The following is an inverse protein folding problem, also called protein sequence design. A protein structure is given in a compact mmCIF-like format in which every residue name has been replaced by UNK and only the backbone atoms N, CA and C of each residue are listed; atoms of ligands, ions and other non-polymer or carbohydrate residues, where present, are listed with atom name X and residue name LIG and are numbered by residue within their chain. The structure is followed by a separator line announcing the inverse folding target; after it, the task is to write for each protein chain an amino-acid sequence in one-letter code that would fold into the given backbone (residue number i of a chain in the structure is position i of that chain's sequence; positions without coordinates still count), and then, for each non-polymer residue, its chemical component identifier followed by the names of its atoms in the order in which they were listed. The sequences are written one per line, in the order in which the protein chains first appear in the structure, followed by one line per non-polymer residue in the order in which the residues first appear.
data_IF_534848048311
#
_entry.id   IF_534848048311
#
_cell.length_a   1.000
_cell.length_b   1.000
_cell.length_c   1.000
_cell.angle_alpha   90.00
_cell.angle_beta   90.00
_cell.angle_gamma   90.00
#
_symmetry.space_group_name_H-M   'P 1'
#
loop_
_entity.id
_entity.type
_entity.pdbx_description
1 polymer ?
#
# COMPACT_ATOMS: atom_id res chain seq x y z
N UNK A 1 39.37 -8.75 31.95
CA UNK A 1 39.59 -7.98 30.53
C UNK A 1 38.20 -8.35 29.79
N UNK A 2 37.09 -6.89 29.69
CA UNK A 2 36.33 -7.60 29.54
C UNK A 2 35.92 -6.92 27.90
N UNK A 3 35.68 -7.37 26.76
CA UNK A 3 35.16 -7.43 25.82
C UNK A 3 33.96 -6.78 24.93
N UNK A 4 33.73 -5.79 25.24
CA UNK A 4 32.58 -4.93 24.35
C UNK A 4 32.46 -4.72 23.15
N UNK A 5 32.43 -6.09 22.39
CA UNK A 5 33.11 -5.60 20.48
C UNK A 5 32.15 -6.37 19.82
N UNK A 6 30.77 -7.19 20.79
CA UNK A 6 29.91 -7.72 19.68
C UNK A 6 28.58 -7.73 19.42
N UNK A 7 28.20 -6.66 20.41
CA UNK A 7 26.56 -6.50 20.92
C UNK A 7 26.21 -5.24 19.60
N UNK A 8 27.15 -4.27 19.46
CA UNK A 8 26.76 -2.96 18.64
C UNK A 8 26.04 -3.27 17.18
N UNK A 9 26.80 -4.27 16.12
CA UNK A 9 26.60 -4.42 15.33
C UNK A 9 25.10 -5.43 14.58
N UNK A 10 24.73 -6.31 15.43
CA UNK A 10 23.30 -6.67 15.22
C UNK A 10 21.76 -6.03 15.52
N UNK A 11 22.36 -4.66 16.06
CA UNK A 11 21.32 -3.35 16.43
C UNK A 11 21.06 -2.87 15.49
N UNK A 12 22.02 -2.19 14.61
CA UNK A 12 22.38 -1.69 13.19
C UNK A 12 21.13 -2.42 12.05
N UNK A 13 21.49 -3.14 11.91
CA UNK A 13 20.82 -4.19 10.98
C UNK A 13 18.96 -4.20 11.44
N UNK A 14 18.99 -4.09 12.69
CA UNK A 14 17.37 -4.38 13.04
C UNK A 14 16.98 -2.80 12.54
N UNK A 15 16.98 -1.78 12.73
CA UNK A 15 16.66 -0.25 12.16
C UNK A 15 15.87 0.00 10.97
N UNK A 16 17.23 -0.95 9.79
CA UNK A 16 16.33 -0.74 8.43
C UNK A 16 15.29 -1.29 8.08
N UNK A 17 14.73 -2.38 8.58
CA UNK A 17 13.40 -3.36 8.94
C UNK A 17 12.36 -2.39 9.40
N UNK A 18 12.42 -1.47 10.04
CA UNK A 18 11.04 -0.42 10.94
C UNK A 18 11.10 0.94 9.53
N UNK A 19 11.43 1.36 8.62
CA UNK A 19 11.70 2.15 8.06
C UNK A 19 10.09 1.98 7.05
N UNK A 20 9.45 2.54 7.42
CA UNK A 20 7.84 2.97 6.74
C UNK A 20 8.07 3.27 5.21
N UNK A 21 7.34 3.29 4.46
CA UNK A 21 7.18 3.82 2.68
C UNK A 21 8.14 4.44 2.33
N UNK A 22 8.52 4.45 1.32
CA UNK A 22 9.62 5.25 0.51
C UNK A 22 8.84 6.27 0.17
N UNK A 23 9.62 7.96 0.31
CA UNK A 23 8.77 8.77 -0.49
C UNK A 23 7.94 8.62 -1.59
N UNK A 24 8.58 7.95 -2.80
CA UNK A 24 8.10 7.24 -4.30
C UNK A 24 6.52 6.30 -3.97
N UNK A 25 7.26 5.26 -3.18
CA UNK A 25 6.08 4.33 -2.97
C UNK A 25 4.87 5.44 -2.21
N UNK A 26 5.18 6.26 -1.67
CA UNK A 26 3.42 7.07 -1.07
C UNK A 26 3.41 7.81 -2.09
N UNK A 27 4.03 8.52 -3.27
CA UNK A 27 3.46 9.51 -3.61
C UNK A 27 2.64 8.10 -4.91
N UNK A 28 2.95 6.97 -5.68
CA UNK A 28 2.35 5.87 -5.96
C UNK A 28 0.93 5.72 -5.71
N UNK A 29 0.83 4.98 -4.18
CA UNK A 29 -0.22 4.74 -3.25
C UNK A 29 -1.02 6.41 -3.20
N UNK A 30 -0.98 7.29 -3.13
CA UNK A 30 -1.64 8.36 -3.14
C UNK A 30 -2.25 9.08 -4.65
N UNK A 31 -1.31 8.60 -5.68
CA UNK A 31 -1.79 8.91 -7.00
C UNK A 31 -3.23 7.52 -7.31
N UNK A 32 -3.19 6.61 -6.51
CA UNK A 32 -3.82 5.63 -6.67
C UNK A 32 -5.69 5.99 -6.14
N UNK A 33 -5.12 6.17 -4.65
CA UNK A 33 -5.98 7.05 -4.09
C UNK A 33 -6.81 8.36 -4.77
N UNK A 34 -6.44 9.17 -5.32
CA UNK A 34 -6.99 10.29 -6.10
C UNK A 34 -7.45 9.64 -7.28
N UNK A 35 -7.25 8.76 -8.20
CA UNK A 35 -7.96 8.03 -9.12
C UNK A 35 -9.14 7.32 -8.89
N UNK A 36 -9.38 7.03 -7.30
CA UNK A 36 -10.40 6.47 -6.85
C UNK A 36 -11.39 7.73 -6.70
N UNK A 37 -11.55 8.37 -6.50
CA UNK A 37 -12.44 9.74 -6.32
C UNK A 37 -13.85 9.63 -7.36
N UNK A 38 -13.89 9.29 -8.27
CA UNK A 38 -15.19 8.98 -8.85
C UNK A 38 -15.74 7.50 -8.73
N UNK A 39 -15.00 6.80 -8.39
CA UNK A 39 -15.22 5.21 -8.58
C UNK A 39 -16.47 4.59 -8.19
N UNK A 40 -17.28 5.38 -7.43
CA UNK A 40 -18.29 4.70 -7.29
C UNK A 40 -19.44 4.64 -8.31
N UNK A 41 -19.12 6.15 -8.96
CA UNK A 41 -20.00 6.70 -10.52
C UNK A 41 -19.47 6.04 -11.69
N UNK A 42 -17.94 6.33 -11.77
CA UNK A 42 -17.11 5.88 -13.41
C UNK A 42 -16.92 4.08 -13.22
N UNK A 43 -16.91 3.43 -12.42
CA UNK A 43 -16.53 1.83 -12.07
C UNK A 43 -15.39 1.99 -12.08
N UNK A 44 -14.63 0.48 -12.35
CA UNK A 44 -12.96 0.29 -12.43
C UNK A 44 -12.92 0.88 -13.65
N UNK A 45 -11.93 2.20 -14.17
CA UNK A 45 -11.46 2.23 -15.09
C UNK A 45 -9.96 1.68 -15.54
N UNK A 46 -9.75 1.48 -16.43
CA UNK A 46 -8.09 0.76 -17.30
C UNK A 46 -7.11 2.40 -16.28
N UNK A 47 -7.14 3.08 -16.08
CA UNK A 47 -6.84 4.12 -15.69
C UNK A 47 -6.42 4.33 -14.06
N UNK A 48 -7.40 3.51 -13.20
CA UNK A 48 -7.65 3.49 -11.94
C UNK A 48 -7.05 1.56 -11.85
N UNK A 49 -7.09 0.46 -12.28
CA UNK A 49 -6.57 -0.25 -12.53
C UNK A 49 -4.74 -0.16 -13.15
N UNK A 50 -4.51 0.76 -13.41
CA UNK A 50 -3.03 1.02 -13.91
C UNK A 50 -2.61 1.40 -12.99
N UNK A 51 -2.78 2.76 -11.81
CA UNK A 51 -2.42 2.88 -10.66
C UNK A 51 -2.62 2.59 -10.00
N UNK A 52 -3.40 1.37 -9.85
CA UNK A 52 -3.27 0.64 -8.23
C UNK A 52 -1.81 -0.04 -8.55
N UNK A 53 -1.75 -0.93 -9.96
CA UNK A 53 -0.36 -2.09 -9.78
C UNK A 53 0.63 -1.22 -9.68
N UNK A 54 0.84 0.26 -10.12
CA UNK A 54 2.22 1.02 -9.90
C UNK A 54 2.57 1.17 -8.39
N UNK A 55 1.35 1.30 -7.46
CA UNK A 55 0.92 1.40 -6.10
C UNK A 55 1.54 0.08 -5.29
N UNK A 56 0.93 -0.89 -5.71
CA UNK A 56 1.39 -2.47 -5.37
C UNK A 56 2.82 -2.72 -5.53
N UNK A 57 3.43 -2.45 -6.84
CA UNK A 57 4.55 -2.95 -6.68
C UNK A 57 5.66 -1.93 -6.05
N UNK A 58 5.39 -0.34 -5.79
CA UNK A 58 6.54 0.40 -5.31
C UNK A 58 5.67 -0.13 -3.52
N UNK A 59 4.90 -0.37 -3.18
CA UNK A 59 4.99 -0.80 -1.93
C UNK A 59 5.55 -2.53 -1.42
N UNK A 60 5.41 -2.93 -2.68
CA UNK A 60 6.04 -4.30 -3.10
C UNK A 60 7.64 -4.72 -2.90
N UNK A 61 8.11 -3.29 -3.97
CA UNK A 61 9.77 -2.85 -4.02
C UNK A 61 10.35 -2.46 -2.81
N UNK A 62 9.01 -1.43 -1.56
CA UNK A 62 9.78 -1.28 -0.06
C UNK A 62 9.55 -1.80 0.70
N UNK A 63 9.17 -3.68 0.46
CA UNK A 63 8.89 -4.61 1.31
C UNK A 63 7.48 -3.76 2.55
N UNK A 64 6.60 -3.23 1.72
CA UNK A 64 6.18 -2.19 2.96
C UNK A 64 4.60 -3.18 2.67
N UNK A 65 4.16 -3.71 3.89
CA UNK A 65 2.72 -4.80 3.57
C UNK A 65 3.12 -5.72 2.83
N UNK A 66 3.24 -6.87 3.26
CA UNK A 66 3.60 -8.25 3.06
C UNK A 66 2.82 -8.98 2.01
N UNK A 67 2.90 -8.01 0.31
CA UNK A 67 2.95 -8.55 -0.51
C UNK A 67 3.43 -10.02 -1.29
N UNK A 68 4.45 -10.72 -0.49
CA UNK A 68 5.00 -12.14 -0.54
C UNK A 68 4.34 -13.42 -0.44
N UNK A 69 3.31 -12.57 0.71
CA UNK A 69 2.42 -13.81 1.28
C UNK A 69 0.68 -13.27 1.73
N UNK A 70 0.37 -13.11 0.44
CA UNK A 70 -0.95 -12.84 0.46
C UNK A 70 -1.62 -11.68 1.79
N UNK A 71 -0.65 -11.55 2.02
CA UNK A 71 -0.68 -10.30 3.28
C UNK A 71 -1.12 -8.47 2.72
N UNK A 72 -2.27 -7.66 3.36
CA UNK A 72 -2.59 -6.41 2.83
C UNK A 72 -1.28 -5.67 2.61
N UNK A 73 -1.12 -5.09 1.42
CA UNK A 73 -0.28 -4.44 0.49
C UNK A 73 -0.13 -2.95 1.22
N UNK A 74 -0.32 -3.11 2.34
CA UNK A 74 -0.87 -1.58 3.43
C UNK A 74 -1.93 -1.16 3.73
N UNK A 75 -2.91 -2.31 3.47
CA UNK A 75 -4.07 -2.02 3.50
C UNK A 75 -4.91 -1.48 2.36
N UNK A 76 -3.82 -0.88 0.97
CA UNK A 76 -4.38 -0.66 0.25
C UNK A 76 -5.76 -1.79 -0.62
N UNK A 77 -6.78 -1.60 -0.46
CA UNK A 77 -8.06 -2.05 -1.18
C UNK A 77 -7.63 -2.08 -2.73
N UNK A 78 -8.38 -3.43 -3.42
CA UNK A 78 -8.63 -3.60 -4.90
C UNK A 78 -9.49 -2.51 -5.16
N UNK A 79 -9.45 -1.83 -6.63
CA UNK A 79 -10.52 -0.95 -7.43
C UNK A 79 -11.90 -1.91 -7.62
N UNK A 80 -11.56 -2.99 -7.85
CA UNK A 80 -12.90 -3.82 -7.81
C UNK A 80 -14.11 -4.33 -6.20
N UNK A 81 -13.24 -4.28 -5.31
CA UNK A 81 -13.22 -4.28 -3.89
C UNK A 81 -14.18 -3.27 -3.36
N UNK A 82 -13.19 -2.05 -3.61
CA UNK A 82 -13.65 -0.41 -3.43
C UNK A 82 -15.29 0.10 -4.38
N UNK A 83 -15.34 -0.57 -5.91
CA UNK A 83 -16.26 -0.21 -6.44
C UNK A 83 -17.68 -1.73 -5.82
N UNK A 84 -17.15 -2.59 -5.63
CA UNK A 84 -18.30 -3.44 -4.61
C UNK A 84 -18.93 -2.98 -3.40
N UNK A 85 -18.11 -2.09 -3.01
CA UNK A 85 -18.26 -1.54 -1.35
C UNK A 85 -19.44 -0.50 -1.81
N UNK A 86 -19.33 0.25 -2.98
CA UNK A 86 -20.39 1.58 -3.08
C UNK A 86 -21.34 0.74 -4.35
N UNK A 87 -21.61 -0.53 -4.46
CA UNK A 87 -22.90 -1.30 -4.84
C UNK A 87 -23.29 -2.38 -4.27
N UNK A 88 -22.92 -2.51 -3.17
CA UNK A 88 -23.24 -3.68 -2.23
C UNK A 88 -23.69 -2.94 -0.74
N UNK A 89 -23.18 -1.38 -0.55
CA UNK A 89 -23.92 -0.84 0.50
C UNK A 89 -24.71 -0.04 -0.15
N UNK A 90 -25.89 -0.22 0.16
CA UNK A 90 -27.11 1.04 -0.55
C UNK A 90 -27.25 1.62 0.03
N UNK A 91 -26.84 2.28 1.59
CA UNK A 91 -27.16 3.11 2.63
C UNK A 91 -25.81 4.38 2.52
N UNK A 92 -24.68 3.85 2.01
CA UNK A 92 -23.85 4.80 2.27
C UNK A 92 -23.76 5.91 1.32
N UNK A 93 -24.54 6.53 0.26
CA UNK A 93 -25.08 7.70 0.05
C UNK A 93 -23.92 8.20 -0.87
N UNK A 94 -24.09 7.79 -2.52
CA UNK A 94 -23.74 8.95 -3.48
C UNK A 94 -24.87 9.20 -3.99
N UNK A 95 -25.85 10.21 -3.09
CA UNK A 95 -26.70 10.71 -4.06
C UNK A 95 -26.15 12.47 -3.81
#
# INVERSE_FOLDING_TARGET
MKQPGRTVCALLVAVAAAAGPTVAARTDVQRYYDSMTDICRTGVTPAITAAWVRAREALEAARYGGGRDGVNFAGIKSPVDTWLDCVQSPGDGKQ
#
